data_IF_958056457641
#
_entry.id   IF_958056457641
#
_cell.length_a   1.000
_cell.length_b   1.000
_cell.length_c   1.000
_cell.angle_alpha   90.00
_cell.angle_beta   90.00
_cell.angle_gamma   90.00
#
_symmetry.space_group_name_H-M   'P 1'
#
loop_
_entity.id
_entity.type
_entity.pdbx_description
1 polymer ?
#
# COMPACT_ATOMS: atom_id res chain seq x y z
N UNK A 1 21.55 -4.67 7.95
CA UNK A 1 20.90 -3.87 7.91
C UNK A 1 20.94 -3.52 5.85
N UNK A 2 22.21 -3.81 5.21
CA UNK A 2 21.91 -3.66 3.76
C UNK A 2 20.84 -4.61 2.64
N UNK A 3 20.88 -5.77 3.28
CA UNK A 3 20.02 -6.94 3.02
C UNK A 3 18.71 -6.61 3.42
N UNK A 4 17.97 -5.78 4.15
CA UNK A 4 16.87 -5.48 4.49
C UNK A 4 16.04 -4.57 3.76
N UNK A 5 17.58 -3.52 3.62
CA UNK A 5 16.73 -2.31 2.79
C UNK A 5 16.58 -2.70 1.06
N UNK A 6 17.32 -3.59 0.86
CA UNK A 6 17.57 -4.20 -0.34
C UNK A 6 16.18 -5.04 -0.78
N UNK A 7 15.77 -5.51 0.43
CA UNK A 7 14.85 -6.32 -0.10
C UNK A 7 13.18 -5.74 0.11
N UNK A 8 13.61 -4.52 0.84
CA UNK A 8 12.41 -3.60 0.76
C UNK A 8 12.22 -2.94 -0.48
N UNK A 9 13.61 -1.97 -0.73
CA UNK A 9 13.23 -1.71 -2.25
C UNK A 9 12.73 -2.30 -3.43
N UNK A 10 13.61 -3.87 -3.88
CA UNK A 10 13.08 -4.71 -4.88
C UNK A 10 11.46 -4.88 -4.33
N UNK A 11 11.16 -5.42 -3.20
CA UNK A 11 9.75 -5.32 -2.94
C UNK A 11 8.74 -4.37 -3.47
N UNK A 12 9.27 -3.17 -3.42
CA UNK A 12 8.51 -1.90 -3.85
C UNK A 12 8.61 -1.68 -5.38
N UNK A 13 9.48 -1.90 -5.84
CA UNK A 13 10.13 -1.58 -7.15
C UNK A 13 8.76 -2.62 -8.09
N UNK A 14 8.53 -3.64 -7.51
CA UNK A 14 7.94 -5.09 -7.71
C UNK A 14 6.02 -4.34 -7.41
N UNK A 15 5.97 -3.44 -6.55
CA UNK A 15 4.68 -3.27 -6.01
C UNK A 15 4.16 -1.67 -7.18
N UNK A 16 5.59 -0.93 -7.21
CA UNK A 16 5.53 0.15 -8.52
C UNK A 16 4.80 -0.83 -9.57
N UNK A 17 5.53 -2.00 -10.42
CA UNK A 17 4.84 -2.38 -11.50
C UNK A 17 3.95 -2.73 -11.84
N UNK A 18 3.32 -3.40 -10.33
CA UNK A 18 2.21 -4.26 -10.42
C UNK A 18 1.00 -2.69 -10.34
N UNK A 19 1.38 -1.65 -9.83
CA UNK A 19 0.55 -0.38 -9.84
C UNK A 19 0.17 0.05 -11.39
N UNK A 20 1.22 -0.18 -12.12
CA UNK A 20 1.44 0.09 -13.69
C UNK A 20 0.75 -0.59 -14.31
N UNK A 21 0.95 -2.01 -14.21
CA UNK A 21 0.15 -3.06 -14.79
C UNK A 21 -1.49 -2.76 -14.78
N UNK A 22 -1.66 -2.62 -13.29
CA UNK A 22 -2.95 -2.01 -13.18
C UNK A 22 -4.11 -0.75 -14.03
N UNK A 23 -2.95 0.10 -14.15
CA UNK A 23 -3.54 1.20 -14.74
C UNK A 23 -3.14 0.61 -16.17
N UNK A 24 -2.42 0.21 -16.49
CA UNK A 24 -2.64 -0.77 -17.86
C UNK A 24 -3.92 -1.28 -18.53
N UNK A 25 -4.40 -2.46 -17.45
CA UNK A 25 -5.91 -2.88 -17.65
C UNK A 25 -7.01 -2.01 -17.54
N UNK A 26 -6.54 -0.80 -16.72
CA UNK A 26 -7.61 -0.03 -16.98
C UNK A 26 -7.61 1.26 -18.08
N UNK A 27 -6.96 1.47 -18.44
CA UNK A 27 -6.58 1.61 -19.96
C UNK A 27 -7.06 0.71 -21.13
N UNK A 28 -6.49 0.04 -20.85
CA UNK A 28 -7.46 -1.01 -22.05
C UNK A 28 -9.37 -1.17 -21.93
N UNK A 29 -9.45 -1.11 -20.51
CA UNK A 29 -10.76 -1.04 -20.62
C UNK A 29 -11.32 0.42 -20.76
N UNK A 30 -10.52 1.84 -20.75
CA UNK A 30 -11.11 2.87 -21.12
C UNK A 30 -10.98 2.86 -23.06
N UNK A 31 -10.27 2.47 -23.30
CA UNK A 31 -10.22 1.88 -25.07
C UNK A 31 -11.32 1.34 -25.39
N UNK A 32 -11.70 -0.06 -24.76
CA UNK A 32 -12.55 -1.00 -25.29
C UNK A 32 -14.21 -0.33 -25.20
N UNK A 33 -14.47 0.76 -23.89
CA UNK A 33 -15.38 1.26 -23.57
C UNK A 33 -15.42 2.95 -23.99
N UNK A 34 -14.74 3.18 -25.12
CA UNK A 34 -14.64 4.81 -25.66
C UNK A 34 -14.32 5.64 -25.04
N UNK A 35 -13.71 5.36 -23.63
CA UNK A 35 -13.60 6.54 -22.30
C UNK A 35 -12.58 7.27 -22.68
N UNK A 36 -12.62 8.80 -22.59
CA UNK A 36 -11.31 9.90 -22.86
C UNK A 36 -10.22 9.52 -21.60
N UNK A 37 -9.02 9.72 -22.27
CA UNK A 37 -7.95 9.48 -21.24
C UNK A 37 -7.76 11.25 -20.36
N UNK A 38 -7.15 11.05 -19.26
CA UNK A 38 -6.92 12.69 -18.54
C UNK A 38 -5.95 13.20 -18.96
N UNK A 39 -4.61 13.11 -19.57
CA UNK A 39 -3.37 13.45 -19.74
C UNK A 39 -3.26 15.01 -19.70
N UNK A 40 -2.17 15.13 -18.50
CA UNK A 40 -1.33 16.21 -17.85
C UNK A 40 -0.34 16.44 -17.69
N UNK A 41 0.26 17.73 -17.27
CA UNK A 41 1.43 17.84 -16.57
C UNK A 41 1.05 17.86 -15.07
N UNK A 42 -0.25 18.35 -14.83
CA UNK A 42 -0.93 18.09 -13.35
C UNK A 42 -1.38 16.77 -13.03
N UNK A 43 -1.76 16.20 -13.50
CA UNK A 43 -2.13 14.77 -13.16
C UNK A 43 -0.56 13.90 -13.20
N UNK A 44 0.36 14.22 -14.58
CA UNK A 44 1.61 13.66 -14.08
C UNK A 44 2.55 13.81 -12.72
N UNK A 45 2.74 14.82 -12.61
CA UNK A 45 3.10 16.03 -11.59
C UNK A 45 2.44 15.33 -10.28
N UNK A 46 1.53 14.80 -9.97
CA UNK A 46 0.50 14.02 -8.89
C UNK A 46 0.96 12.97 -8.83
N UNK A 47 0.93 11.96 -9.99
CA UNK A 47 1.13 10.36 -9.78
C UNK A 47 2.24 10.06 -9.72
N UNK A 48 3.83 10.95 -10.08
CA UNK A 48 4.79 11.17 -9.03
C UNK A 48 5.23 11.25 -8.12
N UNK A 49 4.17 12.47 -7.48
CA UNK A 49 4.24 12.83 -5.94
C UNK A 49 3.94 11.52 -5.13
N UNK A 50 2.72 11.27 -6.03
CA UNK A 50 1.95 9.72 -5.08
C UNK A 50 2.52 8.55 -4.82
N UNK A 51 3.49 8.36 -6.45
CA UNK A 51 4.59 7.15 -6.35
C UNK A 51 5.47 7.04 -5.36
N UNK A 52 6.20 8.64 -5.54
CA UNK A 52 7.13 8.57 -4.66
C UNK A 52 6.54 8.65 -2.62
N UNK A 53 5.71 9.64 -2.92
CA UNK A 53 5.10 9.08 -0.98
C UNK A 53 4.47 7.88 -0.85
N UNK A 54 4.21 7.09 -1.56
CA UNK A 54 3.93 5.94 -1.85
C UNK A 54 5.38 4.98 -1.68
N UNK A 55 6.06 5.04 -2.01
CA UNK A 55 7.33 3.90 -1.85
C UNK A 55 8.26 4.53 -0.63
N UNK A 56 8.24 5.74 -0.21
CA UNK A 56 9.37 6.43 1.23
C UNK A 56 8.16 5.52 2.01
N UNK A 57 7.02 5.57 2.21
CA UNK A 57 6.16 5.40 3.44
C UNK A 57 6.13 3.65 3.27
N UNK A 58 6.21 3.06 2.33
CA UNK A 58 6.55 1.39 2.40
C UNK A 58 7.78 1.35 2.87
N UNK A 59 8.61 2.09 2.29
CA UNK A 59 10.38 1.74 2.61
C UNK A 59 10.27 1.76 3.78
N UNK A 60 9.85 2.75 4.38
CA UNK A 60 9.78 3.11 6.06
C UNK A 60 9.24 2.25 6.95
N UNK A 61 8.04 1.58 6.40
CA UNK A 61 7.00 1.00 7.35
C UNK A 61 7.84 -0.39 6.92
N UNK A 62 7.54 -0.91 5.89
CA UNK A 62 8.55 -2.24 5.70
C UNK A 62 10.01 -2.43 6.60
N UNK A 63 10.52 -1.38 6.56
CA UNK A 63 11.91 -1.38 7.82
C UNK A 63 11.62 -1.58 9.30
N UNK A 64 10.69 -0.84 9.49
CA UNK A 64 10.16 -1.41 10.94
C UNK A 64 9.50 -2.87 11.31
N UNK A 65 8.91 -3.18 9.77
CA UNK A 65 8.39 -4.46 9.91
C UNK A 65 9.51 -5.64 10.22
N UNK A 66 10.36 -5.65 8.94
CA UNK A 66 11.59 -6.71 9.28
C UNK A 66 12.37 -6.08 10.23
N UNK A 67 12.30 -5.72 11.14
CA UNK A 67 13.08 -4.96 12.37
C UNK A 67 12.29 -5.79 13.33
N UNK A 68 10.87 -6.01 13.50
CA UNK A 68 9.96 -6.85 14.28
C UNK A 68 10.20 -8.73 14.48
N UNK A 69 10.86 -8.06 12.98
CA UNK A 69 10.14 -10.74 12.77
C UNK A 69 11.96 -10.69 12.87
N UNK A 70 11.85 -11.75 13.57
CA UNK A 70 13.16 -13.34 13.27
C UNK A 70 12.99 -14.05 12.47
N UNK A 71 13.38 -13.54 11.27
CA UNK A 71 14.03 -14.67 10.33
C UNK A 71 12.82 -15.34 9.99
N UNK A 72 12.42 -15.39 8.49
CA UNK A 72 11.86 -16.09 7.61
C UNK A 72 10.85 -17.08 7.62
N UNK A 73 10.28 -17.00 8.45
CA UNK A 73 9.19 -18.11 8.10
C UNK A 73 7.63 -17.11 8.28
N UNK A 74 6.94 -17.11 6.93
CA UNK A 74 5.61 -16.66 7.45
C UNK A 74 4.81 -16.80 8.37
N UNK A 75 4.56 -15.84 9.25
CA UNK A 75 3.47 -16.00 10.31
C UNK A 75 3.44 -15.66 11.89
N UNK A 76 4.33 -15.28 12.12
CA UNK A 76 3.92 -14.74 13.37
C UNK A 76 4.93 -13.11 13.68
N UNK A 77 4.54 -11.84 13.44
CA UNK A 77 4.92 -11.35 14.43
C UNK A 77 5.42 -11.15 16.21
N UNK A 78 6.40 -11.26 16.42
CA UNK A 78 6.88 -11.46 17.32
C UNK A 78 6.60 -10.24 18.72
N UNK A 79 6.52 -9.24 17.69
CA UNK A 79 6.13 -8.12 18.80
C UNK A 79 5.10 -7.09 17.74
N UNK A 80 4.23 -6.59 18.52
CA UNK A 80 2.96 -5.73 17.94
C UNK A 80 4.23 -4.47 17.46
N UNK A 81 4.01 -3.91 16.15
CA UNK A 81 4.64 -2.70 15.68
C UNK A 81 3.30 -1.87 15.87
N UNK A 82 4.17 -0.82 16.47
CA UNK A 82 3.32 0.68 17.03
C UNK A 82 4.17 1.64 16.85
N UNK A 83 5.25 1.60 16.13
CA UNK A 83 6.23 2.90 15.70
C UNK A 83 6.71 3.36 14.64
N UNK A 84 6.81 4.22 13.94
CA UNK A 84 7.46 4.85 12.94
C UNK A 84 6.06 5.20 11.87
N UNK A 85 5.97 4.53 10.85
CA UNK A 85 5.11 4.76 10.34
C UNK A 85 3.61 4.22 11.00
N UNK A 86 3.69 2.89 11.49
CA UNK A 86 2.65 2.49 12.29
C UNK A 86 2.03 3.45 12.95
N UNK A 87 2.64 4.27 13.95
CA UNK A 87 2.33 5.48 14.48
C UNK A 87 0.85 6.50 14.21
N UNK A 88 0.97 6.58 12.43
CA UNK A 88 -0.41 7.15 11.57
C UNK A 88 -0.95 6.48 11.16
N UNK A 89 -0.97 5.34 11.05
CA UNK A 89 -2.00 4.20 10.06
C UNK A 89 -1.66 3.10 10.55
N UNK A 90 -2.35 1.87 11.01
CA UNK A 90 -2.11 1.17 11.25
C UNK A 90 -1.86 -0.14 10.15
N UNK A 91 -1.95 0.47 8.88
CA UNK A 91 -1.83 0.04 7.53
C UNK A 91 -0.74 0.77 6.32
N UNK A 92 0.21 1.15 6.90
CA UNK A 92 0.94 2.06 6.07
C UNK A 92 1.24 0.91 4.71
N UNK A 93 1.68 -0.33 4.95
CA UNK A 93 2.30 -0.79 3.71
C UNK A 93 0.67 -0.65 2.35
N UNK A 94 -0.01 -1.18 3.28
CA UNK A 94 -1.62 -1.05 2.16
C UNK A 94 -1.88 0.00 1.84
N UNK A 95 -1.60 1.18 2.79
CA UNK A 95 -1.76 2.91 1.90
C UNK A 95 -1.01 2.73 1.11
N UNK A 96 0.53 3.14 1.17
CA UNK A 96 1.67 2.86 0.38
C UNK A 96 1.14 2.07 -0.69
N UNK A 97 0.63 0.94 -1.27
CA UNK A 97 0.75 0.62 -2.21
C UNK A 97 -0.59 0.43 -2.80
N UNK A 98 -1.55 0.07 -2.44
CA UNK A 98 -3.19 -0.02 -3.26
C UNK A 98 -3.59 1.32 -2.99
N UNK A 99 -2.69 2.06 -2.34
CA UNK A 99 -3.66 3.87 -2.76
C UNK A 99 -3.33 4.80 -3.26
N UNK A 100 -1.51 4.87 -2.79
CA UNK A 100 -0.44 5.64 -3.20
C UNK A 100 0.06 5.77 -4.67
N UNK A 101 0.77 4.49 -4.64
CA UNK A 101 1.66 4.31 -6.14
C UNK A 101 0.13 3.52 -7.18
N UNK A 102 -0.98 2.61 -6.76
CA UNK A 102 -2.10 2.28 -7.65
C UNK A 102 -2.49 3.67 -8.43
N UNK A 103 -2.56 4.73 -7.15
CA UNK A 103 -3.17 5.73 -7.75
C UNK A 103 -2.47 6.56 -8.57
N UNK A 104 -1.27 6.89 -8.17
CA UNK A 104 0.02 7.40 -9.08
C UNK A 104 -0.12 6.82 -10.08
N UNK A 105 0.09 5.58 -10.08
CA UNK A 105 0.03 5.24 -11.61
C UNK A 105 -0.60 5.38 -12.80
N UNK A 106 -1.91 5.12 -12.18
CA UNK A 106 -3.18 5.53 -12.74
C UNK A 106 -3.45 7.08 -13.37
N UNK A 107 -2.92 8.30 -12.49
CA UNK A 107 -2.70 9.05 -13.08
C UNK A 107 -1.70 9.51 -13.86
N UNK A 108 -0.54 9.10 -13.94
CA UNK A 108 0.67 9.06 -14.99
C UNK A 108 0.01 8.26 -16.38
N UNK A 109 -0.66 7.50 -16.32
CA UNK A 109 -1.41 6.96 -17.45
C UNK A 109 -2.43 7.63 -18.11
N UNK A 110 -3.20 8.49 -17.20
CA UNK A 110 -4.55 9.13 -17.69
C UNK A 110 -5.60 8.51 -17.93
N UNK A 111 -5.67 6.86 -17.03
CA UNK A 111 -6.97 6.36 -16.97
C UNK A 111 -7.94 6.31 -15.62
N UNK A 112 -8.85 6.81 -16.53
CA UNK A 112 -10.46 6.62 -15.42
C UNK A 112 -10.58 4.95 -15.28
N UNK A 113 -10.21 4.66 -15.53
CA UNK A 113 -10.17 2.89 -15.63
C UNK A 113 -9.39 2.28 -14.78
N UNK A 114 -8.01 2.58 -15.00
CA UNK A 114 -7.14 2.50 -13.80
C UNK A 114 -7.82 3.15 -12.24
N UNK A 115 -8.39 3.98 -12.39
CA UNK A 115 -8.91 4.45 -10.76
C UNK A 115 -10.25 3.68 -10.69
N UNK A 116 -10.86 3.26 -11.50
CA UNK A 116 -12.05 2.55 -10.87
C UNK A 116 -11.51 1.26 -10.33
N UNK A 117 -10.94 0.55 -11.48
CA UNK A 117 -10.15 -0.26 -11.10
C UNK A 117 -9.84 -1.11 -9.44
N UNK A 118 -9.09 0.59 -8.88
CA UNK A 118 -8.83 0.61 -7.17
C UNK A 118 -9.83 0.69 -6.30
N UNK A 119 -10.57 1.62 -6.93
CA UNK A 119 -11.95 1.54 -5.76
C UNK A 119 -12.72 0.56 -5.84
N UNK A 120 -12.70 -0.39 -7.19
CA UNK A 120 -13.47 -1.73 -6.86
C UNK A 120 -12.59 -2.67 -6.06
N UNK A 121 -11.10 -2.60 -5.98
CA UNK A 121 -10.29 -3.46 -5.40
C UNK A 121 -9.99 -3.03 -3.69
N UNK A 122 -10.45 -2.15 -3.23
CA UNK A 122 -10.80 -1.40 -1.77
C UNK A 122 -11.60 -2.34 -1.03
N UNK A 123 -12.95 -2.69 -1.67
CA UNK A 123 -13.41 -3.26 -0.38
C UNK A 123 -12.60 -4.64 0.21
N UNK A 124 -11.80 -5.40 -1.00
CA UNK A 124 -10.90 -6.90 -0.66
C UNK A 124 -9.78 -6.54 -0.07
N UNK A 125 -8.80 -5.34 -0.09
CA UNK A 125 -8.26 -4.86 0.79
C UNK A 125 -8.55 -4.82 2.05
N UNK A 126 -9.76 -3.87 2.15
CA UNK A 126 -10.06 -3.78 3.44
C UNK A 126 -10.51 -5.32 4.28
N UNK A 127 -11.48 -5.92 3.50
CA UNK A 127 -11.46 -7.68 4.08
C UNK A 127 -9.86 -8.33 4.37
N UNK A 128 -8.86 -7.96 3.81
CA UNK A 128 -7.83 -8.38 3.97
C UNK A 128 -7.20 -7.57 5.09
N UNK A 129 -7.43 -6.94 5.49
CA UNK A 129 -6.81 -5.88 6.63
C UNK A 129 -7.31 -6.30 7.58
N UNK A 130 -9.15 -6.63 7.42
CA UNK A 130 -10.10 -7.52 8.70
C UNK A 130 -9.49 -8.54 9.30
N UNK A 131 -8.91 -9.15 8.22
CA UNK A 131 -8.50 -10.80 8.80
C UNK A 131 -7.21 -10.89 9.10
N UNK A 132 -6.37 -9.36 9.05
CA UNK A 132 -5.07 -9.25 9.66
C UNK A 132 -5.02 -8.79 11.33
N UNK A 133 -5.75 -7.75 10.96
CA UNK A 133 -6.35 -7.04 12.51
C UNK A 133 -6.69 -8.17 13.62
N UNK A 134 -7.92 -8.93 12.97
CA UNK A 134 -8.08 -10.28 13.49
C UNK A 134 -7.07 -11.06 14.29
N UNK A 135 -6.11 -11.42 13.75
CA UNK A 135 -4.99 -12.21 13.56
C UNK A 135 -4.12 -11.67 15.10
N UNK A 136 -3.93 -10.20 14.79
CA UNK A 136 -3.20 -9.87 15.22
C UNK A 136 -4.10 -9.59 16.89
N UNK A 137 -5.11 -9.20 16.77
CA UNK A 137 -5.97 -9.36 18.35
C UNK A 137 -6.12 -10.24 19.22
N UNK A 138 -6.41 -11.84 18.47
CA UNK A 138 -5.78 -12.86 18.58
C UNK A 138 -4.60 -13.06 19.42
N UNK A 139 -3.62 -12.61 18.95
CA UNK A 139 -2.37 -12.89 19.38
C UNK A 139 -1.49 -11.65 20.35
N UNK A 140 -2.24 -10.95 20.11
CA UNK A 140 -1.64 -9.42 21.27
C UNK A 140 -2.50 -9.19 22.11
N UNK A 141 -3.72 -9.32 22.50
CA UNK A 141 -4.95 -9.02 23.15
C UNK A 141 -5.08 -7.97 23.26
N UNK A 142 -4.81 -7.37 24.87
CA UNK A 142 -5.20 -5.85 25.28
C UNK A 142 -3.95 -4.87 24.57
N UNK A 143 -3.32 -5.44 24.07
CA UNK A 143 -1.93 -4.33 23.76
C UNK A 143 -2.43 -4.16 22.42
N UNK A 144 -3.12 -4.98 21.24
CA UNK A 144 -3.54 -4.49 20.11
C UNK A 144 -4.47 -3.90 20.52
N UNK A 145 -5.60 -3.86 21.12
CA UNK A 145 -6.85 -3.06 21.75
C UNK A 145 -6.19 -1.48 22.15
N UNK A 146 -5.56 -1.29 22.92
CA UNK A 146 -4.56 0.13 23.16
C UNK A 146 -4.15 0.50 21.63
N UNK A 147 -3.43 0.23 21.19
CA UNK A 147 -2.94 0.26 19.56
C UNK A 147 -3.62 0.56 18.93
N UNK A 148 -5.04 0.16 18.57
CA UNK A 148 -5.94 0.26 18.12
C UNK A 148 -6.97 1.71 17.67
N UNK A 149 -7.14 1.57 19.33
CA UNK A 149 -7.60 3.16 20.27
C UNK A 149 -6.83 4.16 19.82
N UNK A 150 -6.22 4.07 19.44
CA UNK A 150 -4.75 5.23 19.57
C UNK A 150 -4.67 5.92 17.63
N UNK A 151 -4.75 4.26 17.00
CA UNK A 151 -3.83 4.87 15.89
C UNK A 151 -5.11 4.30 14.71
N UNK A 152 -5.09 4.74 13.98
CA UNK A 152 -6.48 4.88 12.61
C UNK A 152 -6.15 3.79 11.51
N UNK A 153 -7.45 2.88 11.07
CA UNK A 153 -6.56 2.07 10.31
C UNK A 153 -6.39 2.60 9.00
N UNK A 154 -6.69 3.76 8.20
CA UNK A 154 -6.04 4.23 7.16
C UNK A 154 -5.08 5.80 8.39
N UNK A 155 -6.09 6.87 8.01
CA UNK A 155 -5.29 8.39 8.69
C UNK A 155 -6.37 8.91 9.52
#
# INVERSE_FOLDING_TARGET
MLRSVLKSVLHNVFVVAVGFVVALLGAGIDHLLGIADFKGALADGLGCALIAAGFLLRTAAFHFYMRGMDVIVLHVQKHLITTGPHRFSRNPLYLGGNVFIFCGASLILGTPGGLALIILHLPLVDFMIRREERQLQETFGDAWWEYAQRTRRWM
#
